data_IF_964384737228
#
_entry.id   IF_964384737228
#
_cell.length_a   1.000
_cell.length_b   1.000
_cell.length_c   1.000
_cell.angle_alpha   90.00
_cell.angle_beta   90.00
_cell.angle_gamma   90.00
#
_symmetry.space_group_name_H-M   'P 1'
#
loop_
_entity.id
_entity.type
_entity.pdbx_description
1 polymer ?
#
# COMPACT_ATOMS: atom_id res chain seq x y z
N UNK A 1 12.44 4.93 -13.51
CA UNK A 1 11.24 3.98 -13.23
C UNK A 1 11.05 2.81 -13.41
N UNK A 2 10.55 2.51 -12.08
CA UNK A 2 10.56 0.48 -11.91
C UNK A 2 9.55 0.57 -12.69
N UNK A 3 8.65 0.33 -13.82
CA UNK A 3 7.18 -0.01 -14.00
C UNK A 3 6.84 -1.32 -14.35
N UNK A 4 8.17 -2.27 -13.71
CA UNK A 4 8.02 -3.80 -13.90
C UNK A 4 7.94 -4.23 -13.02
N UNK A 5 7.81 -5.87 -12.79
CA UNK A 5 8.00 -6.48 -11.38
C UNK A 5 9.83 -6.60 -11.04
N UNK A 6 10.10 -6.86 -10.41
CA UNK A 6 11.75 -7.13 -9.85
C UNK A 6 12.68 -6.00 -10.60
N UNK A 7 12.65 -4.83 -10.60
CA UNK A 7 13.48 -3.99 -11.36
C UNK A 7 14.06 -4.27 -10.58
N UNK A 8 14.24 -3.26 -9.47
CA UNK A 8 14.85 -3.41 -8.03
C UNK A 8 15.10 -4.58 -7.16
N UNK A 9 16.27 -5.55 -7.62
CA UNK A 9 16.51 -6.84 -7.20
C UNK A 9 18.41 -6.61 -6.58
N UNK A 10 18.60 -7.34 -6.84
CA UNK A 10 20.23 -8.13 -5.82
C UNK A 10 21.11 -7.73 -6.95
N UNK A 11 20.91 -7.64 -7.55
CA UNK A 11 22.49 -7.25 -8.98
C UNK A 11 22.38 -5.71 -9.10
N UNK A 12 21.42 -5.05 -8.85
CA UNK A 12 21.68 -3.63 -9.02
C UNK A 12 21.16 -2.94 -7.13
N UNK A 13 20.53 -3.12 -6.55
CA UNK A 13 20.94 -2.52 -5.27
C UNK A 13 21.41 -1.40 -4.72
N UNK A 14 23.04 -2.20 -5.09
CA UNK A 14 24.10 -1.33 -5.15
C UNK A 14 24.14 -0.22 -5.53
N UNK A 15 23.76 0.20 -6.63
CA UNK A 15 23.40 1.26 -7.39
C UNK A 15 22.34 2.13 -6.85
N UNK A 16 21.16 1.86 -5.68
CA UNK A 16 20.14 2.76 -5.64
C UNK A 16 20.71 3.58 -4.76
N UNK A 17 20.67 4.86 -4.34
CA UNK A 17 21.18 6.03 -3.33
C UNK A 17 19.86 6.25 -3.04
N UNK A 18 18.49 5.99 -3.33
CA UNK A 18 17.67 6.98 -2.62
C UNK A 18 17.21 6.55 -1.03
N UNK A 19 16.85 7.56 -0.43
CA UNK A 19 16.76 7.58 0.98
C UNK A 19 15.17 7.00 1.13
N UNK A 20 14.38 7.35 0.05
CA UNK A 20 12.72 6.64 0.51
C UNK A 20 12.78 6.25 -1.43
N UNK A 21 11.79 5.08 -1.02
CA UNK A 21 11.40 4.57 -2.43
C UNK A 21 9.95 4.54 -2.46
N UNK A 22 9.01 4.83 -3.16
CA UNK A 22 7.27 4.93 -3.19
C UNK A 22 7.22 4.26 -4.39
N UNK A 23 6.57 3.11 -4.14
CA UNK A 23 6.07 2.07 -5.24
C UNK A 23 4.87 2.38 -5.63
N UNK A 24 4.80 3.12 -7.10
CA UNK A 24 3.59 3.53 -7.97
C UNK A 24 3.36 1.92 -8.63
N UNK A 25 4.15 1.11 -8.93
CA UNK A 25 3.71 0.22 -9.81
C UNK A 25 3.35 -1.08 -8.60
N UNK A 26 3.54 -2.31 -9.31
CA UNK A 26 3.21 -3.64 -8.68
C UNK A 26 4.51 -4.37 -8.17
N UNK A 27 5.27 -4.61 -7.26
CA UNK A 27 6.00 -5.41 -7.34
C UNK A 27 7.35 -5.10 -7.55
N UNK A 28 7.86 -3.65 -8.06
CA UNK A 28 9.24 -3.25 -8.48
C UNK A 28 10.39 -3.41 -7.71
N UNK A 29 9.96 -3.92 -6.70
CA UNK A 29 11.47 -4.29 -5.69
C UNK A 29 11.15 -6.10 -5.38
N UNK A 30 12.01 -6.58 -5.51
CA UNK A 30 12.06 -8.03 -5.11
C UNK A 30 12.41 -8.28 -3.87
N UNK A 31 11.25 -9.38 -3.03
CA UNK A 31 11.56 -9.43 -1.77
C UNK A 31 12.56 -9.34 -0.66
N UNK A 32 14.04 -10.01 -2.00
CA UNK A 32 15.09 -10.03 -1.58
C UNK A 32 16.10 -8.66 -1.49
N UNK A 33 15.25 -7.97 -2.09
CA UNK A 33 16.31 -6.36 -2.35
C UNK A 33 15.61 -5.31 -1.28
N UNK A 34 14.21 -5.74 -1.07
CA UNK A 34 13.12 -5.27 0.40
C UNK A 34 14.10 -5.32 1.76
N UNK A 35 14.48 -6.60 1.98
CA UNK A 35 14.63 -6.58 3.18
C UNK A 35 16.52 -5.88 3.34
N UNK A 36 17.20 -6.23 1.89
CA UNK A 36 18.33 -5.08 1.98
C UNK A 36 18.23 -4.08 1.82
N UNK A 37 17.64 -3.18 1.48
CA UNK A 37 17.09 -1.83 1.43
C UNK A 37 16.55 -1.44 3.09
N UNK A 38 15.96 -2.16 3.11
CA UNK A 38 15.72 -2.12 4.68
C UNK A 38 16.44 -2.22 5.79
N UNK A 39 17.47 -3.18 5.63
CA UNK A 39 18.72 -2.74 6.67
C UNK A 39 19.53 -2.11 6.51
N UNK A 40 19.46 -1.39 5.08
CA UNK A 40 21.01 -0.19 4.91
C UNK A 40 19.72 0.91 5.30
N UNK A 41 18.51 1.08 5.93
CA UNK A 41 17.78 2.56 6.18
C UNK A 41 16.86 2.92 5.21
N UNK A 42 16.90 2.18 4.22
CA UNK A 42 15.95 2.95 3.17
C UNK A 42 14.62 2.46 3.56
N UNK A 43 13.63 3.95 3.54
CA UNK A 43 12.55 3.48 3.72
C UNK A 43 11.34 3.30 2.54
N UNK A 44 10.84 1.75 2.57
CA UNK A 44 10.41 1.69 1.18
C UNK A 44 8.52 1.91 1.56
N UNK A 45 7.94 3.04 0.87
CA UNK A 45 6.53 2.89 0.72
C UNK A 45 5.94 1.60 0.22
N UNK A 46 5.47 0.52 0.52
CA UNK A 46 4.98 -0.40 -0.61
C UNK A 46 3.83 0.05 -1.48
N UNK A 47 3.92 -0.89 -2.46
CA UNK A 47 2.84 -0.99 -3.45
C UNK A 47 1.39 -0.92 -2.91
N UNK A 48 1.51 -2.09 -2.24
CA UNK A 48 -0.08 -2.22 -1.53
C UNK A 48 -0.56 -1.21 -1.10
N UNK A 49 0.49 -0.09 -0.26
CA UNK A 49 -0.31 0.79 -0.19
C UNK A 49 -0.18 2.63 -1.19
N UNK A 50 1.23 2.54 -1.47
CA UNK A 50 1.35 3.56 -2.60
C UNK A 50 0.54 3.80 -3.73
N UNK A 51 0.23 2.86 -3.90
CA UNK A 51 -0.61 2.85 -5.60
C UNK A 51 -2.43 2.39 -5.26
N UNK A 52 -2.85 2.09 -3.98
CA UNK A 52 -3.91 1.91 -3.59
C UNK A 52 -5.05 2.88 -4.44
N UNK A 53 -4.51 4.40 -4.32
CA UNK A 53 -5.38 5.16 -4.67
C UNK A 53 -6.80 5.20 -5.84
N UNK A 54 -5.81 4.20 -6.92
CA UNK A 54 -6.53 4.33 -8.44
C UNK A 54 -7.85 3.28 -7.58
N UNK A 55 -7.52 2.71 -6.84
CA UNK A 55 -8.51 1.28 -6.26
C UNK A 55 -9.90 2.01 -5.58
N UNK A 56 -9.18 2.84 -4.60
CA UNK A 56 -10.21 3.60 -3.73
C UNK A 56 -10.87 4.59 -5.01
N UNK A 57 -10.69 5.40 -5.49
CA UNK A 57 -11.25 6.13 -6.72
C UNK A 57 -12.57 5.53 -7.45
N UNK A 58 -11.99 4.42 -7.97
CA UNK A 58 -12.83 3.18 -8.60
C UNK A 58 -14.08 3.06 -7.99
N UNK A 59 -13.74 2.69 -6.43
CA UNK A 59 -14.64 2.14 -5.51
C UNK A 59 -15.66 3.50 -4.98
N UNK A 60 -15.30 4.61 -5.44
CA UNK A 60 -15.73 5.86 -5.30
C UNK A 60 -17.21 5.87 -6.30
N UNK A 61 -16.72 5.65 -7.73
CA UNK A 61 -17.19 5.61 -8.95
C UNK A 61 -18.45 4.60 -9.04
N UNK A 62 -17.93 3.32 -8.43
CA UNK A 62 -19.08 2.51 -8.01
C UNK A 62 -20.23 2.70 -7.08
N UNK A 63 -19.84 3.23 -5.72
CA UNK A 63 -20.76 3.73 -5.23
C UNK A 63 -21.26 5.44 -5.22
N UNK A 64 -21.31 6.08 -6.24
CA UNK A 64 -21.80 7.02 -6.78
C UNK A 64 -22.88 6.48 -8.19
N UNK A 65 -22.45 5.30 -9.42
CA UNK A 65 -23.27 4.72 -9.66
C UNK A 65 -24.26 4.08 -9.20
N UNK A 66 -23.95 3.17 -7.98
CA UNK A 66 -25.36 2.58 -6.93
C UNK A 66 -26.21 3.62 -6.57
N UNK A 67 -25.78 4.29 -5.89
CA UNK A 67 -26.62 6.10 -6.02
C UNK A 67 -27.55 7.12 -6.32
N UNK A 68 -26.59 6.93 -7.58
CA UNK A 68 -27.70 7.93 -8.89
C UNK A 68 -27.34 9.19 -8.41
N UNK A 69 -25.33 9.83 -7.49
CA UNK A 69 -25.39 10.51 -7.11
C UNK A 69 -24.14 10.97 -7.69
N UNK A 70 -23.53 12.10 -7.94
CA UNK A 70 -22.48 12.50 -8.67
C UNK A 70 -21.75 13.54 -7.36
N UNK A 71 -20.32 13.11 -7.24
CA UNK A 71 -19.58 13.69 -6.74
C UNK A 71 -18.61 15.01 -7.05
N UNK A 72 -18.34 16.08 -6.49
CA UNK A 72 -17.38 17.07 -7.07
C UNK A 72 -16.53 16.20 -7.04
N UNK A 73 -15.34 16.92 -7.60
CA UNK A 73 -13.78 16.59 -7.93
C UNK A 73 -13.41 16.46 -6.31
N UNK A 74 -13.47 17.66 -5.67
CA UNK A 74 -13.38 18.38 -4.45
C UNK A 74 -13.76 16.96 -3.51
N UNK A 75 -14.97 16.62 -3.55
CA UNK A 75 -15.32 15.80 -2.66
C UNK A 75 -14.34 14.30 -2.83
N UNK A 76 -14.50 13.99 -4.51
CA UNK A 76 -13.58 12.69 -4.44
C UNK A 76 -12.09 13.18 -3.90
N UNK A 77 -11.84 14.33 -3.96
CA UNK A 77 -10.21 14.00 -3.72
C UNK A 77 -9.49 14.16 -2.12
N UNK A 78 -10.80 15.26 -1.52
CA UNK A 78 -10.88 14.80 0.31
C UNK A 78 -10.80 13.88 0.52
N UNK A 79 -11.97 13.05 0.20
CA UNK A 79 -12.33 11.50 0.48
C UNK A 79 -10.81 10.81 0.46
N UNK A 80 -10.66 10.70 -0.72
CA UNK A 80 -9.27 9.72 -1.25
C UNK A 80 -8.06 9.96 0.17
N UNK A 81 -8.10 11.85 0.07
CA UNK A 81 -6.72 12.50 0.66
C UNK A 81 -6.94 11.58 2.58
N UNK A 82 -8.06 11.69 2.75
CA UNK A 82 -8.68 11.15 3.88
C UNK A 82 -8.26 9.69 4.08
N UNK A 83 -8.41 9.00 3.40
CA UNK A 83 -8.43 7.19 3.33
C UNK A 83 -7.06 7.09 3.10
N UNK A 84 -6.48 7.73 2.13
CA UNK A 84 -4.90 7.35 1.82
C UNK A 84 -3.62 8.11 2.76
N UNK A 85 -4.48 8.71 4.17
CA UNK A 85 -3.63 9.62 5.02
C UNK A 85 -3.52 8.59 6.28
N UNK A 86 -5.34 7.92 6.67
CA UNK A 86 -5.75 6.89 7.35
C UNK A 86 -4.91 6.00 7.12
N UNK A 87 -4.75 4.86 6.24
CA UNK A 87 -4.03 3.77 5.73
C UNK A 87 -2.54 4.24 5.83
N UNK A 88 -1.98 5.22 5.12
CA UNK A 88 -0.54 5.36 5.93
C UNK A 88 -0.34 5.43 7.34
N UNK A 89 -0.70 6.13 8.11
CA UNK A 89 -1.02 6.09 9.32
C UNK A 89 -1.03 4.64 9.95
N UNK A 90 -2.30 4.13 9.35
CA UNK A 90 -2.05 2.48 10.71
C UNK A 90 -0.93 1.95 10.34
N UNK A 91 -0.17 2.08 8.68
CA UNK A 91 0.65 0.84 8.37
C UNK A 91 1.98 1.62 9.08
N UNK A 92 2.10 3.15 9.37
CA UNK A 92 2.93 3.72 9.91
C UNK A 92 3.13 3.33 11.35
N UNK A 93 2.38 3.33 12.05
CA UNK A 93 2.41 3.32 13.45
C UNK A 93 2.59 1.56 13.36
N UNK A 94 1.90 0.62 12.73
CA UNK A 94 2.53 -0.29 13.30
C UNK A 94 3.75 -1.06 12.68
N UNK A 95 4.33 -0.12 11.79
CA UNK A 95 5.87 -0.69 11.46
C UNK A 95 6.59 0.17 12.68
N UNK A 96 6.33 0.94 13.26
CA UNK A 96 6.92 1.52 14.24
C UNK A 96 6.88 0.65 15.47
N UNK A 97 5.78 0.13 15.68
CA UNK A 97 5.36 0.19 17.77
C UNK A 97 6.39 -1.50 17.35
N UNK A 98 6.45 -2.26 15.54
CA UNK A 98 6.77 -3.52 15.73
C UNK A 98 8.05 -3.94 15.26
N UNK A 99 8.58 -2.52 14.79
CA UNK A 99 9.88 -2.80 14.37
C UNK A 99 10.24 -3.57 13.27
N UNK A 100 9.14 -3.51 12.31
CA UNK A 100 9.42 -4.31 10.91
C UNK A 100 9.29 -3.03 9.97
N UNK A 101 9.34 -3.49 8.13
CA UNK A 101 9.31 -2.49 7.52
C UNK A 101 7.73 -2.22 6.96
N UNK A 102 7.71 -1.20 6.67
CA UNK A 102 6.03 -0.55 6.14
C UNK A 102 5.79 -1.65 5.61
N UNK A 103 5.96 -2.86 4.45
CA UNK A 103 5.63 -3.88 4.04
C UNK A 103 4.68 -4.68 4.39
N UNK A 104 5.75 -5.56 5.41
CA UNK A 104 5.35 -6.08 6.58
C UNK A 104 4.22 -5.98 7.48
N UNK A 105 4.39 -4.66 7.67
CA UNK A 105 3.06 -3.67 8.40
C UNK A 105 1.89 -3.30 7.38
N UNK A 106 2.16 -3.34 6.18
CA UNK A 106 0.88 -3.50 5.38
C UNK A 106 0.16 -4.66 5.15
N UNK A 107 1.10 -5.95 4.83
CA UNK A 107 0.60 -6.97 4.97
C UNK A 107 -0.33 -7.42 6.13
N UNK A 108 0.43 -7.01 7.33
CA UNK A 108 -0.14 -7.66 8.35
C UNK A 108 -1.64 -6.93 9.18
N UNK A 109 -1.70 -5.89 8.73
CA UNK A 109 -3.03 -4.91 8.80
C UNK A 109 -4.05 -5.45 7.28
N UNK A 110 -3.80 -6.05 6.31
CA UNK A 110 -4.52 -6.47 5.02
C UNK A 110 -5.07 -7.70 5.60
N UNK A 111 -4.36 -8.61 5.95
CA UNK A 111 -4.45 -9.67 6.03
C UNK A 111 -5.23 -9.97 7.68
N UNK A 112 -5.16 -8.97 8.49
CA UNK A 112 -5.76 -9.12 9.50
C UNK A 112 -7.01 -8.75 9.38
N UNK A 113 -7.61 -7.84 8.53
CA UNK A 113 -8.64 -7.02 8.23
C UNK A 113 -9.43 -8.43 7.28
N UNK A 114 -8.98 -9.12 6.76
CA UNK A 114 -9.68 -10.15 5.95
C UNK A 114 -10.01 -11.04 7.01
N UNK A 115 -8.93 -11.76 7.43
CA UNK A 115 -9.08 -12.65 8.51
C UNK A 115 -10.48 -12.42 9.74
N UNK A 116 -10.94 -11.22 10.00
CA UNK A 116 -11.18 -10.78 10.84
C UNK A 116 -12.73 -10.50 10.27
N UNK A 117 -13.12 -9.93 8.97
CA UNK A 117 -13.92 -9.96 8.10
C UNK A 117 -14.58 -11.25 7.51
N UNK A 118 -13.80 -12.26 7.63
CA UNK A 118 -14.17 -13.65 7.43
C UNK A 118 -14.99 -14.26 8.75
N UNK A 119 -13.95 -14.21 9.79
CA UNK A 119 -14.55 -14.16 10.98
C UNK A 119 -16.38 -14.10 11.31
N UNK A 120 -16.73 -12.81 11.03
CA UNK A 120 -17.80 -12.36 11.26
C UNK A 120 -18.84 -12.72 10.21
N UNK A 121 -18.55 -13.05 9.22
CA UNK A 121 -19.66 -13.35 8.31
C UNK A 121 -19.90 -14.81 8.24
N UNK A 122 -18.54 -15.65 9.15
CA UNK A 122 -18.70 -17.14 8.88
C UNK A 122 -17.92 -17.73 8.20
N UNK A 123 -17.41 -19.07 7.91
CA UNK A 123 -17.19 -19.60 6.78
C UNK A 123 -18.46 -20.47 6.35
N UNK A 124 -18.42 -19.70 4.83
CA UNK A 124 -19.41 -20.30 4.30
C UNK A 124 -19.58 -21.34 3.09
N UNK A 125 -19.55 -22.29 2.98
CA UNK A 125 -19.78 -22.93 1.48
C UNK A 125 -20.18 -22.26 0.37
#
# INVERSE_FOLDING_TARGET
PAALENQINRTNLETIHAQYIVEAANGPVSMEADALLHDKGILIVPDILANAGGVVVSYFEWVQNIQEMWWTEEKVNQTLEEKMGAAFSDVWETAKIRRISLRKAAYLIAVKRVIDTKKLRGIWP
#
